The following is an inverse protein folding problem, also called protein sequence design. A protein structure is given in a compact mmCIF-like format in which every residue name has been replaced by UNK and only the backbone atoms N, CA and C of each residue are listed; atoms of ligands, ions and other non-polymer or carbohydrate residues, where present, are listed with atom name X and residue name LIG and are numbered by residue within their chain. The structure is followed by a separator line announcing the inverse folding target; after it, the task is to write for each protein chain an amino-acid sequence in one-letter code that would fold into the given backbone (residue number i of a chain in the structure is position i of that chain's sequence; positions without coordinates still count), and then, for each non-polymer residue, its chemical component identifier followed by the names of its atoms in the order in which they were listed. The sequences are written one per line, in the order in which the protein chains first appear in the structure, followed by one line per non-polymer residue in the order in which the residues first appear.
data_IF_263015533615
#
_entry.id   IF_263015533615
#
_cell.length_a   1.000
_cell.length_b   1.000
_cell.length_c   1.000
_cell.angle_alpha   90.00
_cell.angle_beta   90.00
_cell.angle_gamma   90.00
#
_symmetry.space_group_name_H-M   'P 1'
#
loop_
_entity.id
_entity.type
_entity.pdbx_description
1 polymer ?
#
# COMPACT_ATOMS: atom_id res chain seq x y z
N UNK A 1 -11.10 7.55 -3.26
CA UNK A 1 -11.00 7.45 -1.74
C UNK A 1 -10.37 9.23 -1.26
N UNK A 2 -9.60 9.49 -1.68
CA UNK A 2 -8.75 10.76 -1.57
C UNK A 2 -9.67 11.96 -1.46
N UNK A 3 -10.56 12.20 -2.18
CA UNK A 3 -11.73 12.78 -2.10
C UNK A 3 -12.73 13.10 -1.29
N UNK A 4 -12.88 12.05 -0.54
CA UNK A 4 -13.83 11.56 0.37
C UNK A 4 -14.14 12.13 1.60
N UNK A 5 -15.23 12.66 1.85
CA UNK A 5 -15.27 13.31 3.29
C UNK A 5 -15.31 12.36 4.33
N UNK A 6 -15.94 11.15 3.66
CA UNK A 6 -16.53 10.20 4.54
C UNK A 6 -15.33 8.74 4.97
N UNK A 7 -14.93 8.84 5.74
CA UNK A 7 -13.27 8.13 6.42
C UNK A 7 -14.29 6.69 6.14
N UNK A 8 -15.05 5.69 6.53
CA UNK A 8 -15.61 4.92 5.95
C UNK A 8 -15.97 4.94 4.84
N UNK A 9 -16.44 5.60 4.26
CA UNK A 9 -16.40 5.37 2.02
C UNK A 9 -15.25 5.36 1.67
N UNK A 10 -14.06 6.24 2.12
CA UNK A 10 -12.84 5.97 1.65
C UNK A 10 -12.33 4.82 1.83
N UNK A 11 -12.64 4.10 3.10
CA UNK A 11 -11.81 2.36 3.24
C UNK A 11 -12.03 1.59 2.53
N UNK A 12 -13.61 1.55 2.56
CA UNK A 12 -14.48 0.49 1.21
C UNK A 12 -13.94 0.81 -0.35
N UNK A 13 -13.70 2.09 -0.48
CA UNK A 13 -13.11 2.51 -1.92
C UNK A 13 -11.76 1.95 -2.00
N UNK A 14 -10.97 1.84 -1.30
CA UNK A 14 -10.14 1.44 -0.63
C UNK A 14 -9.26 -0.56 -1.07
N UNK A 15 -10.42 -0.70 -0.45
CA UNK A 15 -10.78 -2.04 -0.24
C UNK A 15 -11.04 -2.25 -1.54
N UNK A 16 -12.19 -1.91 -2.29
CA UNK A 16 -12.58 -2.39 -3.82
C UNK A 16 -11.43 -2.60 -4.69
N UNK A 17 -10.43 -1.24 -4.26
CA UNK A 17 -9.51 -1.15 -5.25
C UNK A 17 -8.43 -2.01 -5.28
N UNK A 18 -7.86 -2.75 -4.22
CA UNK A 18 -7.31 -3.94 -4.18
C UNK A 18 -7.69 -5.01 -4.56
N UNK A 19 -8.97 -5.20 -4.43
CA UNK A 19 -9.77 -6.51 -5.33
C UNK A 19 -9.16 -6.71 -6.17
N UNK A 20 -9.57 -5.59 -6.99
CA UNK A 20 -9.38 -5.00 -8.38
C UNK A 20 -7.53 -5.13 -9.14
N UNK A 21 -7.08 -4.44 -8.07
CA UNK A 21 -5.41 -5.08 -8.26
C UNK A 21 -5.19 -6.53 -7.76
N UNK A 22 -5.84 -6.91 -7.34
CA UNK A 22 -5.89 -8.61 -6.86
C UNK A 22 -5.84 -9.41 -8.21
N UNK A 23 -6.91 -8.82 -8.97
CA UNK A 23 -7.61 -9.85 -9.98
C UNK A 23 -6.68 -9.47 -11.30
N UNK A 24 -6.21 -8.10 -11.31
CA UNK A 24 -4.94 -7.78 -12.59
C UNK A 24 -3.70 -8.47 -12.04
N UNK A 25 -3.33 -8.55 -10.73
CA UNK A 25 -1.55 -9.36 -10.60
C UNK A 25 -2.31 -10.99 -11.19
N UNK A 26 -3.53 -11.64 -11.06
CA UNK A 26 -3.45 -12.96 -11.36
C UNK A 26 -3.65 -12.85 -12.62
N UNK A 27 -4.23 -12.01 -13.44
CA UNK A 27 -3.69 -11.67 -14.83
C UNK A 27 -2.53 -11.71 -15.84
N UNK A 28 -1.81 -11.16 -14.27
CA UNK A 28 -0.36 -11.24 -14.94
C UNK A 28 0.40 -12.06 -14.42
N UNK A 29 -0.11 -13.45 -14.17
CA UNK A 29 0.70 -14.73 -13.48
C UNK A 29 1.26 -14.29 -12.53
N UNK A 30 0.88 -13.49 -11.69
CA UNK A 30 1.82 -13.34 -10.07
C UNK A 30 0.77 -13.50 -9.25
N UNK A 31 0.46 -14.72 -9.51
CA UNK A 31 -0.73 -15.50 -8.21
C UNK A 31 -0.31 -15.28 -6.59
N UNK A 32 1.24 -15.26 -6.30
CA UNK A 32 1.22 -14.82 -5.25
C UNK A 32 0.82 -13.59 -4.75
N UNK A 33 1.79 -12.71 -5.52
CA UNK A 33 1.33 -11.37 -5.33
C UNK A 33 -0.23 -10.95 -4.94
N UNK A 34 -1.36 -11.75 -5.87
CA UNK A 34 -2.69 -11.31 -6.01
C UNK A 34 -3.24 -12.11 -5.17
N UNK A 35 -2.61 -13.01 -3.99
CA UNK A 35 -3.20 -13.50 -3.50
C UNK A 35 -2.72 -12.77 -1.57
N UNK A 36 -1.52 -12.55 -1.94
CA UNK A 36 -1.31 -11.15 -0.27
C UNK A 36 -2.57 -9.92 -0.57
N UNK A 37 -2.15 -9.34 -2.38
CA UNK A 37 -3.11 -8.22 -2.18
C UNK A 37 -4.31 -8.25 -1.32
N UNK A 38 -5.24 -9.29 -2.24
CA UNK A 38 -6.61 -9.99 -1.60
C UNK A 38 -6.34 -10.12 0.30
N UNK A 39 -5.46 -10.99 0.30
CA UNK A 39 -5.53 -11.29 1.78
C UNK A 39 -5.25 -10.63 2.89
N UNK A 40 -4.16 -9.19 2.71
CA UNK A 40 -3.58 -8.48 3.54
C UNK A 40 -4.84 -7.02 2.74
N UNK A 41 -4.53 -6.37 1.61
CA UNK A 41 -4.81 -5.08 1.54
C UNK A 41 -6.56 -4.59 1.58
N UNK A 42 -7.04 -5.97 0.96
CA UNK A 42 -8.50 -5.65 0.75
C UNK A 42 -8.66 -6.36 2.36
N UNK A 43 -8.61 -7.38 2.87
CA UNK A 43 -8.86 -8.22 3.92
C UNK A 43 -8.61 -7.42 5.51
N UNK A 44 -7.20 -7.76 5.64
CA UNK A 44 -6.52 -7.84 7.06
C UNK A 44 -6.61 -5.64 7.35
N UNK A 45 -6.03 -4.77 5.85
CA UNK A 45 -5.93 -4.03 6.52
C UNK A 45 -7.50 -3.05 6.24
N UNK A 46 -8.36 -3.38 5.64
CA UNK A 46 -9.63 -2.81 6.30
C UNK A 46 -10.48 -3.25 7.60
N UNK A 47 -10.18 -3.74 7.88
CA UNK A 47 -10.82 -4.49 8.81
C UNK A 47 -9.78 -3.84 10.51
N UNK A 48 -8.77 -3.63 10.11
CA UNK A 48 -8.01 -2.55 11.05
C UNK A 48 -8.34 -0.89 10.58
N UNK A 49 -8.41 -0.51 9.83
CA UNK A 49 -9.11 0.91 9.56
C UNK A 49 -10.19 0.95 9.72
N UNK A 50 -11.40 0.04 9.90
CA UNK A 50 -12.50 -0.12 10.22
C UNK A 50 -12.53 -0.04 11.98
N UNK A 51 -11.54 -0.68 12.23
CA UNK A 51 -11.47 -0.26 13.86
C UNK A 51 -10.70 0.42 14.66
N UNK A 52 -9.87 1.12 13.69
CA UNK A 52 -9.12 2.76 13.69
C UNK A 52 -10.57 3.45 13.95
N UNK A 53 -11.32 3.36 12.68
CA UNK A 53 -12.54 4.45 12.41
C UNK A 53 -13.29 4.85 14.05
N UNK A 54 -13.42 3.51 14.70
CA UNK A 54 -14.26 3.10 15.91
C UNK A 54 -14.00 3.90 16.89
N UNK A 55 -12.55 4.59 17.15
CA UNK A 55 -11.84 5.17 18.07
C UNK A 55 -11.59 7.13 17.48
N UNK A 56 -11.88 7.20 15.82
CA UNK A 56 -11.42 8.37 15.69
C UNK A 56 -13.08 9.01 15.17
N UNK A 57 -12.88 10.20 14.61
CA UNK A 57 -14.02 10.88 14.05
C UNK A 57 -14.53 10.58 12.77
N UNK A 58 -15.56 9.52 12.30
CA UNK A 58 -15.55 9.62 10.84
C UNK A 58 -15.75 10.51 9.73
N UNK A 59 -16.09 11.95 10.43
CA UNK A 59 -16.24 12.85 9.53
C UNK A 59 -15.58 13.56 9.85
N UNK A 60 -14.81 14.31 8.39
CA UNK A 60 -13.75 15.30 8.34
C UNK A 60 -14.61 16.77 8.99
N UNK A 61 -15.89 16.94 8.76
CA UNK A 61 -16.32 18.38 8.97
C UNK A 61 -16.70 18.25 10.52
N UNK A 62 -16.53 17.42 11.25
CA UNK A 62 -17.10 17.76 12.40
C UNK A 62 -15.87 18.53 12.82
N UNK A 63 -15.15 18.30 12.78
CA UNK A 63 -13.51 18.43 12.98
C UNK A 63 -13.92 20.30 12.81
N UNK A 64 -13.69 20.29 11.38
CA UNK A 64 -13.51 22.15 11.30
C UNK A 64 -14.89 22.82 11.46
N UNK A 65 -16.41 22.29 11.55
CA UNK A 65 -17.14 23.11 12.59
C UNK A 65 -16.73 23.26 13.96
N UNK A 66 -15.95 22.50 14.51
CA UNK A 66 -15.64 23.01 15.85
C UNK A 66 -14.69 23.83 15.97
N UNK A 67 -14.12 23.68 15.49
CA UNK A 67 -12.87 24.94 15.13
C UNK A 67 -13.34 26.56 14.92
N UNK A 68 -14.38 26.39 13.48
CA UNK A 68 -15.04 27.56 13.02
C UNK A 68 -15.79 28.37 14.29
N UNK A 69 -16.63 27.47 14.96
CA UNK A 69 -17.36 28.03 15.94
C UNK A 69 -16.45 28.82 16.82
N UNK A 70 -15.11 28.50 17.12
CA UNK A 70 -14.43 29.80 18.19
C UNK A 70 -13.40 30.88 17.49
N UNK A 71 -13.48 31.11 16.07
CA UNK A 71 -12.32 32.24 15.51
C UNK A 71 -13.26 32.51 14.69
N UNK A 72 -14.17 33.70 14.43
CA UNK A 72 -14.72 34.58 13.34
C UNK A 72 -13.58 34.47 12.13
N UNK A 73 -13.92 33.58 11.58
CA UNK A 73 -13.08 32.96 10.41
C UNK A 73 -13.83 33.00 8.99
N UNK A 74 -13.23 34.36 8.30
CA UNK A 74 -13.74 34.33 7.02
C UNK A 74 -13.77 33.29 6.32
N UNK A 75 -14.59 32.48 5.31
CA UNK A 75 -13.97 31.44 4.40
C UNK A 75 -13.18 31.76 3.27
N UNK A 76 -11.73 31.56 3.61
CA UNK A 76 -10.62 32.16 2.59
C UNK A 76 -11.27 30.69 0.79
N UNK A 77 -11.25 30.97 0.26
CA UNK A 77 -12.12 30.82 -0.97
C UNK A 77 -11.04 29.35 -0.93
N UNK A 78 -11.37 28.33 -0.67
CA UNK A 78 -10.29 27.07 -1.01
C UNK A 78 -10.31 26.83 -2.97
N UNK A 79 -9.29 27.84 -3.33
CA UNK A 79 -8.60 27.49 -4.40
C UNK A 79 -8.12 26.00 -4.54
N UNK A 80 -8.62 25.23 -5.53
CA UNK A 80 -8.18 23.88 -5.44
C UNK A 80 -6.54 23.68 -6.15
N UNK A 81 -6.05 24.83 -6.47
CA UNK A 81 -4.74 24.91 -6.86
C UNK A 81 -3.92 26.08 -6.43
N UNK A 82 -3.88 25.98 -4.80
CA UNK A 82 -2.71 26.58 -4.27
C UNK A 82 -1.24 26.71 -4.81
N UNK A 83 -0.56 27.79 -5.06
CA UNK A 83 0.75 27.63 -5.51
C UNK A 83 1.77 26.90 -4.86
N UNK A 84 1.53 26.88 -3.67
CA UNK A 84 1.87 26.18 -2.61
C UNK A 84 2.24 24.46 -3.18
N UNK A 85 1.07 24.04 -3.59
CA UNK A 85 0.75 22.89 -4.04
C UNK A 85 2.04 22.46 -5.52
N UNK A 86 2.44 23.31 -6.22
CA UNK A 86 3.27 23.50 -7.30
C UNK A 86 4.25 22.32 -7.06
N UNK A 87 5.52 22.96 -6.21
CA UNK A 87 6.26 21.85 -6.33
C UNK A 87 6.27 20.33 -5.97
N UNK A 88 5.39 19.83 -5.10
CA UNK A 88 4.60 18.82 -4.76
C UNK A 88 4.07 18.50 -5.89
N UNK A 89 3.30 18.70 -6.87
CA UNK A 89 2.63 18.28 -8.41
C UNK A 89 4.68 18.07 -9.22
N UNK A 90 5.17 18.80 -9.40
CA UNK A 90 6.49 18.71 -10.13
C UNK A 90 7.29 17.30 -9.37
N UNK A 91 7.39 17.36 -8.37
CA UNK A 91 8.03 16.30 -7.69
C UNK A 91 7.24 14.67 -8.12
N UNK A 92 6.11 14.38 -7.81
CA UNK A 92 4.82 13.76 -8.66
C UNK A 92 5.78 13.44 -9.99
N UNK A 93 5.60 14.36 -10.92
CA UNK A 93 5.69 14.34 -12.52
C UNK A 93 7.07 13.96 -12.67
N UNK A 94 7.92 14.34 -12.00
CA UNK A 94 9.40 13.98 -12.06
C UNK A 94 9.92 11.90 -11.78
N UNK A 95 8.93 11.94 -10.81
CA UNK A 95 9.22 11.02 -10.22
C UNK A 95 8.60 9.60 -11.46
N UNK A 96 7.23 9.70 -11.73
CA UNK A 96 6.40 9.26 -12.87
C UNK A 96 7.36 9.33 -14.08
N UNK A 97 7.88 10.36 -14.42
CA UNK A 97 8.86 10.22 -15.54
C UNK A 97 9.87 9.42 -15.45
N UNK A 98 10.79 9.41 -13.89
CA UNK A 98 11.77 8.41 -13.97
C UNK A 98 10.86 6.75 -13.96
N UNK A 99 10.23 6.80 -12.97
CA UNK A 99 9.50 5.29 -13.48
C UNK A 99 9.29 4.81 -14.83
N UNK A 100 8.46 5.65 -15.88
CA UNK A 100 8.12 5.30 -17.15
C UNK A 100 9.87 5.49 -17.79
N UNK A 101 10.79 6.28 -17.91
CA UNK A 101 11.70 6.11 -18.24
C UNK A 101 12.37 4.72 -17.77
N UNK A 102 12.47 4.38 -16.28
CA UNK A 102 12.94 2.79 -15.80
C UNK A 102 12.37 1.74 -16.53
N UNK A 103 11.21 2.14 -17.09
CA UNK A 103 10.42 0.56 -18.31
C UNK A 103 10.20 0.86 -19.24
N UNK A 104 10.84 1.19 -20.18
CA UNK A 104 11.49 1.45 -21.12
C UNK A 104 11.99 0.14 -21.78
N UNK A 105 13.45 -0.09 -20.98
CA UNK A 105 14.35 -1.16 -21.17
C UNK A 105 14.29 -2.41 -20.38
N UNK A 106 12.59 -2.63 -20.38
CA UNK A 106 12.28 -4.28 -19.58
C UNK A 106 11.44 -4.67 -21.06
N UNK A 107 12.52 -6.07 -20.95
CA UNK A 107 11.85 -7.09 -21.41
C UNK A 107 10.34 -7.17 -21.82
N UNK A 108 10.08 -7.57 -22.75
CA UNK A 108 8.47 -7.49 -23.46
C UNK A 108 7.71 -8.71 -22.05
N UNK A 109 6.49 -8.95 -21.66
CA UNK A 109 5.76 -9.93 -21.05
C UNK A 109 5.65 -11.18 -21.46
N UNK A 110 6.53 -11.58 -20.57
CA UNK A 110 6.53 -13.59 -21.09
C UNK A 110 7.37 -14.08 -22.07
N UNK A 111 8.33 -13.02 -22.57
CA UNK A 111 9.47 -13.64 -23.30
C UNK A 111 10.55 -14.55 -22.60
N UNK A 112 10.52 -15.39 -23.46
CA UNK A 112 11.22 -16.75 -22.76
C UNK A 112 12.83 -16.77 -23.42
N UNK A 113 13.01 -15.31 -23.79
CA UNK A 113 14.89 -14.91 -23.43
C UNK A 113 14.79 -13.68 -22.64
N UNK A 114 13.82 -13.49 -21.66
CA UNK A 114 14.53 -12.72 -20.99
C UNK A 114 15.19 -13.09 -19.90
N UNK A 115 16.42 -12.09 -19.37
CA UNK A 115 17.42 -12.31 -18.40
C UNK A 115 16.64 -13.19 -17.28
N UNK A 116 15.50 -13.21 -16.60
CA UNK A 116 15.18 -13.69 -15.51
C UNK A 116 14.98 -15.53 -15.84
N UNK A 117 14.45 -15.54 -17.65
CA UNK A 117 14.39 -16.97 -17.73
C UNK A 117 15.74 -17.80 -18.18
N UNK A 118 16.74 -17.13 -18.55
CA UNK A 118 17.43 -17.48 -18.75
C UNK A 118 18.50 -17.70 -17.85
N UNK A 119 18.76 -16.93 -16.55
CA UNK A 119 19.88 -17.04 -15.95
C UNK A 119 19.12 -17.36 -14.16
N UNK A 120 17.88 -17.40 -13.55
CA UNK A 120 17.84 -17.18 -12.04
C UNK A 120 16.41 -18.48 -12.18
N UNK A 121 15.94 -18.57 -13.33
CA UNK A 121 14.79 -19.16 -12.91
C UNK A 121 14.74 -20.69 -13.14
N UNK A 122 15.98 -21.31 -13.71
CA UNK A 122 16.32 -22.67 -13.53
C UNK A 122 16.92 -22.92 -12.30
N UNK A 123 17.82 -22.00 -11.54
CA UNK A 123 18.20 -22.39 -10.46
C UNK A 123 17.10 -22.54 -9.67
N UNK A 124 15.92 -21.68 -9.09
CA UNK A 124 15.11 -21.72 -8.47
C UNK A 124 14.17 -22.57 -8.64
N UNK A 125 14.01 -23.05 -9.90
CA UNK A 125 12.86 -24.39 -10.26
C UNK A 125 13.65 -25.58 -9.82
N UNK A 126 14.99 -25.77 -9.97
CA UNK A 126 15.73 -26.84 -10.02
C UNK A 126 16.11 -27.38 -8.46
N UNK A 127 17.00 -26.23 -7.84
CA UNK A 127 17.71 -26.22 -6.76
C UNK A 127 16.86 -25.75 -5.39
N UNK A 128 16.18 -25.31 -5.55
CA UNK A 128 15.22 -23.99 -4.27
C UNK A 128 14.97 -25.05 -2.93
N UNK A 129 14.46 -26.13 -3.15
CA UNK A 129 14.49 -27.02 -2.17
C UNK A 129 15.22 -27.99 -1.87
N UNK A 130 16.76 -27.85 -2.38
CA UNK A 130 17.77 -28.67 -1.84
C UNK A 130 18.70 -27.67 -1.15
N UNK A 131 18.59 -25.77 -1.46
CA UNK A 131 19.40 -25.17 -1.06
C UNK A 131 18.72 -24.46 0.23
N UNK A 132 17.22 -24.70 0.38
CA UNK A 132 16.34 -23.94 1.23
C UNK A 132 15.43 -24.62 2.42
N UNK A 133 15.26 -26.17 2.23
CA UNK A 133 14.74 -26.98 2.45
C UNK A 133 12.92 -26.54 2.21
N UNK A 134 12.67 -25.71 1.68
CA UNK A 134 11.48 -25.22 1.34
C UNK A 134 10.30 -26.41 0.67
N UNK A 135 9.48 -26.72 0.85
CA UNK A 135 8.26 -27.59 -0.23
C UNK A 135 8.11 -26.28 -0.84
N UNK A 136 7.81 -25.45 -0.91
CA UNK A 136 6.85 -24.25 -1.71
C UNK A 136 7.85 -23.29 -1.92
N UNK A 137 7.99 -22.92 -3.59
CA UNK A 137 8.77 -22.77 -4.51
C UNK A 137 8.79 -21.40 -4.20
N UNK A 138 7.49 -20.67 -3.68
CA UNK A 138 7.34 -19.13 -3.27
C UNK A 138 8.23 -18.69 -2.27
N UNK A 139 7.50 -19.27 -1.51
CA UNK A 139 8.55 -18.99 0.32
C UNK A 139 9.81 -19.55 0.38
N UNK A 140 10.52 -20.33 -1.44
CA UNK A 140 12.01 -20.50 -1.13
C UNK A 140 12.50 -19.17 -1.64
N UNK A 141 11.74 -18.38 -3.15
CA UNK A 141 12.39 -17.64 -3.25
C UNK A 141 12.61 -16.26 -1.86
N UNK A 142 11.18 -16.19 -2.15
CA UNK A 142 11.12 -14.88 -0.92
C UNK A 142 11.79 -14.68 0.37
N UNK A 143 12.24 -15.86 1.66
CA UNK A 143 12.69 -16.13 2.66
C UNK A 143 13.89 -16.40 2.63
N UNK A 144 14.22 -17.13 1.30
CA UNK A 144 15.44 -17.88 1.41
C UNK A 144 16.56 -16.92 0.00
N UNK A 145 16.12 -16.49 -0.70
CA UNK A 145 17.34 -16.34 -1.86
C UNK A 145 17.34 -14.93 -1.68
N UNK A 146 15.66 -14.61 -1.51
CA UNK A 146 15.25 -12.69 -1.74
C UNK A 146 14.86 -12.34 -0.44
N UNK A 147 14.98 -12.80 0.64
CA UNK A 147 14.93 -12.11 2.39
C UNK A 147 14.90 -10.90 2.48
N UNK A 148 16.34 -10.39 2.05
CA UNK A 148 16.53 -9.08 2.15
C UNK A 148 15.29 -7.99 1.78
N UNK A 149 14.74 -8.55 0.14
CA UNK A 149 13.84 -7.35 -0.69
C UNK A 149 12.48 -7.36 0.23
N UNK A 150 12.08 -8.13 1.35
CA UNK A 150 11.15 -8.20 1.74
C UNK A 150 11.22 -7.65 2.94
N UNK A 151 12.47 -7.58 3.90
CA UNK A 151 12.89 -7.29 4.76
C UNK A 151 12.01 -5.80 5.23
N UNK A 152 12.02 -4.53 4.23
CA UNK A 152 11.65 -3.35 4.19
C UNK A 152 9.54 -3.15 4.08
N UNK A 153 9.12 -4.56 3.94
CA UNK A 153 7.78 -4.76 3.43
C UNK A 153 7.48 -5.55 5.14
N UNK A 154 7.82 -6.35 5.79
CA UNK A 154 8.07 -6.49 7.17
C UNK A 154 8.07 -5.51 8.15
N UNK A 155 8.71 -4.48 7.97
CA UNK A 155 9.20 -3.32 8.33
C UNK A 155 8.18 -2.20 8.86
N UNK A 156 7.42 -2.36 7.20
CA UNK A 156 6.51 -1.44 7.41
C UNK A 156 4.72 -1.91 7.71
N UNK A 157 4.70 -3.54 7.43
CA UNK A 157 3.66 -4.14 8.24
C UNK A 157 3.61 -3.94 9.93
N UNK A 158 5.13 -4.19 10.43
CA UNK A 158 5.04 -3.83 12.07
C UNK A 158 5.13 -2.54 12.42
N UNK A 159 5.33 -1.44 11.89
CA UNK A 159 4.99 -0.05 11.93
C UNK A 159 3.73 0.10 11.93
N UNK A 160 3.08 -0.23 10.90
CA UNK A 160 1.75 -0.03 10.99
C UNK A 160 1.03 -0.20 12.08
N UNK A 161 1.28 -1.93 12.42
CA UNK A 161 0.57 -2.26 13.53
C UNK A 161 1.02 -1.64 14.83
N UNK A 162 2.05 -1.63 14.90
CA UNK A 162 2.30 -0.55 16.58
C UNK A 162 1.54 0.59 16.66
N UNK A 163 1.22 1.60 15.35
CA UNK A 163 0.53 2.80 15.35
C UNK A 163 -0.66 2.57 15.42
N UNK A 164 -1.27 1.45 14.61
CA UNK A 164 -2.66 0.90 15.39
C UNK A 164 -3.14 0.77 16.59
N UNK A 165 -2.18 -0.10 17.66
CA UNK A 165 -2.52 -0.45 18.51
C UNK A 165 -2.19 1.10 19.52
N UNK A 166 -1.40 1.89 19.17
CA UNK A 166 -0.79 2.87 19.93
C UNK A 166 -2.53 3.94 19.63
N UNK A 167 -3.21 3.68 18.45
CA UNK A 167 -4.28 4.56 18.37
C UNK A 167 -5.77 4.01 18.72
N UNK A 168 -5.49 2.81 19.34
CA UNK A 168 -6.40 2.26 20.12
C UNK A 168 -6.24 1.99 21.59
N UNK A 169 -4.88 2.60 21.73
CA UNK A 169 -4.69 2.55 23.19
C UNK A 169 -6.20 3.47 23.95
N UNK A 170 -6.43 3.34 24.90
CA UNK A 170 -6.99 4.09 26.12
C UNK A 170 -6.19 5.20 26.68
N UNK A 171 -5.84 6.46 26.47
CA UNK A 171 -5.67 6.96 27.07
C UNK A 171 -6.26 7.41 28.56
N UNK A 172 -5.28 6.72 29.90
CA UNK A 172 -5.36 6.78 31.07
C UNK A 172 -5.73 8.19 31.22
N UNK A 173 -6.76 8.73 31.86
CA UNK A 173 -7.33 9.79 32.42
C UNK A 173 -6.70 10.32 33.75
N UNK A 174 -5.58 10.72 33.92
CA UNK A 174 -5.09 11.26 35.37
C UNK A 174 -6.08 12.06 35.99
N UNK A 175 -6.60 11.05 36.74
CA UNK A 175 -7.70 12.35 37.57
C UNK A 175 -6.18 12.38 38.63
#
# INVERSE_FOLDING_TARGET
AISMKDLLSSVIILSAYSLIMAVLWMRLNAVDVAFTEAAVSAGITTVLMIAALSKTKRREQSAQKSKIKNLNYEPKNSRLFSYKSIPSFVIVLLTGAVLIYGTIDMPSFGDPNAPANLHVAERYIEKSYLETGSLNFVTAILAGYRGYDTLGEVVVIFASGVCVVLLMRKRKSNE
#
